data_IF_225269846864
#
_entry.id   IF_225269846864
#
_cell.length_a   1.000
_cell.length_b   1.000
_cell.length_c   1.000
_cell.angle_alpha   90.00
_cell.angle_beta   90.00
_cell.angle_gamma   90.00
#
_symmetry.space_group_name_H-M   'P 1'
#
loop_
_entity.id
_entity.type
_entity.pdbx_description
1 polymer ?
#
# COMPACT_ATOMS: atom_id res chain seq x y z
N UNK A 1 6.93 37.07 4.72
CA UNK A 1 6.56 35.70 4.62
C UNK A 1 6.20 34.70 4.38
N UNK A 2 7.54 33.41 4.02
CA UNK A 2 7.12 32.20 3.21
C UNK A 2 6.54 31.15 3.38
N UNK A 3 5.16 31.22 2.65
CA UNK A 3 4.45 30.26 2.92
C UNK A 3 5.28 29.07 2.72
N UNK A 4 5.00 27.80 3.97
CA UNK A 4 5.57 27.05 3.79
C UNK A 4 4.61 25.74 3.21
N UNK A 5 4.01 25.59 1.76
CA UNK A 5 3.67 24.60 1.57
C UNK A 5 4.01 23.83 1.36
N UNK A 6 3.66 22.63 1.74
CA UNK A 6 4.42 21.33 1.81
C UNK A 6 4.71 21.25 0.39
N UNK A 7 6.11 20.75 0.26
CA UNK A 7 6.02 20.22 -1.37
C UNK A 7 5.14 18.87 -1.56
N UNK A 8 5.45 17.33 -0.75
CA UNK A 8 4.39 16.47 -0.86
C UNK A 8 3.57 16.55 0.73
N UNK A 9 2.40 15.75 -0.06
CA UNK A 9 1.44 15.85 1.23
C UNK A 9 0.59 14.89 0.68
N UNK A 10 0.79 13.53 1.17
CA UNK A 10 0.09 12.28 2.04
C UNK A 10 -0.83 12.25 2.67
N UNK A 11 -1.84 11.89 2.67
CA UNK A 11 -2.94 12.66 3.58
C UNK A 11 -3.96 11.36 3.48
N UNK A 12 -4.04 10.67 4.90
CA UNK A 12 -4.72 9.40 5.27
C UNK A 12 -4.83 7.98 4.20
N UNK A 13 -3.69 7.79 3.41
CA UNK A 13 -3.44 7.02 2.51
C UNK A 13 -3.34 5.27 3.22
N UNK A 14 -4.66 4.89 2.67
CA UNK A 14 -4.80 3.55 3.17
C UNK A 14 -4.70 2.46 1.54
N UNK A 15 -3.62 1.23 1.96
CA UNK A 15 -3.64 0.27 0.83
C UNK A 15 -3.72 -1.20 0.85
N UNK A 16 -5.03 -1.17 0.23
CA UNK A 16 -5.21 -3.17 0.71
C UNK A 16 -4.74 -3.60 -0.62
N UNK A 17 -4.33 -4.97 -0.31
CA UNK A 17 -4.14 -6.19 -1.35
C UNK A 17 -5.05 -7.02 -1.73
N UNK A 18 -5.61 -7.58 -2.28
CA UNK A 18 -6.59 -9.27 -2.65
C UNK A 18 -5.43 -10.20 -2.78
N UNK A 19 -4.86 -11.01 -1.87
CA UNK A 19 -3.86 -12.01 -2.63
C UNK A 19 -4.86 -13.26 -3.23
N UNK A 20 -4.28 -13.61 -4.10
CA UNK A 20 -5.05 -14.97 -4.93
C UNK A 20 -4.38 -15.81 -4.76
N UNK A 21 -5.38 -17.16 -4.32
CA UNK A 21 -4.74 -18.23 -4.33
C UNK A 21 -4.19 -19.03 -5.67
N UNK A 22 -5.05 -18.94 -6.68
CA UNK A 22 -5.06 -19.39 -8.05
C UNK A 22 -5.04 -18.12 -9.39
N UNK A 23 -3.93 -17.88 -10.76
CA UNK A 23 -4.60 -17.31 -11.36
C UNK A 23 -6.30 -17.41 -12.02
N UNK A 24 -6.71 -18.35 -11.65
CA UNK A 24 -7.97 -18.23 -12.05
C UNK A 24 -9.48 -17.79 -11.14
N UNK A 25 -8.76 -17.78 -9.83
CA UNK A 25 -9.39 -16.65 -9.27
C UNK A 25 -9.39 -14.99 -9.39
N UNK A 26 -8.36 -14.87 -9.78
CA UNK A 26 -7.96 -13.87 -10.07
C UNK A 26 -8.94 -13.04 -11.54
N UNK A 27 -8.87 -14.01 -12.28
CA UNK A 27 -9.38 -13.68 -13.40
C UNK A 27 -10.94 -14.04 -13.55
N UNK A 28 -11.47 -15.00 -12.83
CA UNK A 28 -12.89 -14.90 -12.18
C UNK A 28 -13.26 -14.01 -11.43
N UNK A 29 -12.30 -13.04 -10.71
CA UNK A 29 -13.21 -11.98 -10.02
C UNK A 29 -13.12 -10.54 -11.09
N UNK A 30 -12.06 -10.32 -11.93
CA UNK A 30 -11.86 -9.56 -13.22
C UNK A 30 -13.25 -9.69 -13.62
N UNK A 31 -13.64 -10.97 -13.97
CA UNK A 31 -15.27 -10.77 -14.83
C UNK A 31 -16.02 -11.00 -13.87
N UNK A 32 -16.60 -10.23 -12.54
CA UNK A 32 -17.31 -10.06 -11.43
C UNK A 32 -18.09 -11.20 -10.78
N UNK A 33 -17.33 -12.45 -11.12
CA UNK A 33 -17.55 -13.98 -10.86
C UNK A 33 -16.99 -14.08 -9.27
N UNK A 34 -18.12 -14.95 -8.47
CA UNK A 34 -16.75 -15.00 -7.51
C UNK A 34 -15.81 -15.82 -7.22
N UNK A 35 -14.59 -15.08 -6.35
CA UNK A 35 -13.67 -16.08 -6.48
C UNK A 35 -13.44 -15.85 -4.85
N UNK A 36 -12.16 -16.56 -4.36
CA UNK A 36 -11.49 -16.78 -3.08
C UNK A 36 -10.74 -15.78 -3.20
N UNK A 37 -10.25 -14.78 -2.44
CA UNK A 37 -9.08 -14.63 -2.18
C UNK A 37 -9.10 -13.93 -0.34
N UNK A 38 -7.80 -13.65 -0.11
CA UNK A 38 -7.42 -13.27 1.43
C UNK A 38 -7.17 -11.68 1.27
N UNK A 39 -7.36 -10.89 1.96
CA UNK A 39 -7.30 -8.95 1.90
C UNK A 39 -6.08 -9.26 2.99
N UNK A 40 -5.22 -8.45 2.63
CA UNK A 40 -3.75 -8.04 3.08
C UNK A 40 -3.60 -6.37 2.98
N UNK A 41 -3.32 -5.93 4.36
CA UNK A 41 -3.35 -4.56 4.15
C UNK A 41 -1.76 -4.15 4.69
N UNK A 42 -1.95 -3.32 4.02
CA UNK A 42 0.07 -2.59 3.40
C UNK A 42 0.15 -1.25 3.84
N UNK A 43 -0.71 -0.10 3.65
CA UNK A 43 -0.68 0.82 4.54
C UNK A 43 -1.98 0.97 5.07
N UNK A 44 -1.93 1.87 6.62
CA UNK A 44 -3.39 1.61 6.66
C UNK A 44 -3.24 3.18 7.50
N UNK A 45 -3.82 4.38 6.97
CA UNK A 45 -4.44 5.97 7.50
C UNK A 45 -3.29 6.54 7.66
N UNK A 46 -2.56 6.33 6.80
CA UNK A 46 -0.70 6.75 6.54
C UNK A 46 -0.99 8.47 6.07
N UNK A 47 -0.74 9.43 7.37
CA UNK A 47 -0.20 10.58 6.58
C UNK A 47 1.23 11.03 6.47
N UNK A 48 1.35 12.19 5.82
CA UNK A 48 2.84 12.27 5.70
C UNK A 48 3.24 13.71 5.02
N UNK A 49 3.51 14.59 5.52
CA UNK A 49 3.97 16.24 5.31
C UNK A 49 5.26 16.66 5.25
N UNK A 50 5.74 16.46 3.52
CA UNK A 50 7.47 16.52 3.36
C UNK A 50 7.80 18.06 3.12
N UNK A 51 8.40 18.99 3.90
CA UNK A 51 8.66 20.39 3.53
C UNK A 51 9.67 20.44 2.13
N UNK A 52 10.09 21.47 1.58
CA UNK A 52 10.51 21.60 0.87
C UNK A 52 12.02 21.81 1.14
N UNK A 53 13.50 20.89 0.98
CA UNK A 53 14.59 20.77 1.40
C UNK A 53 14.54 19.92 2.81
N UNK A 54 13.31 19.25 3.03
CA UNK A 54 13.44 18.19 4.10
C UNK A 54 13.91 17.10 3.19
N UNK A 55 14.95 15.86 4.50
CA UNK A 55 15.02 14.65 4.32
C UNK A 55 14.72 13.78 5.22
N UNK A 56 14.37 12.94 4.20
CA UNK A 56 12.73 11.54 5.33
C UNK A 56 13.88 10.23 4.62
N UNK A 57 14.22 10.06 6.02
CA UNK A 57 14.60 8.10 5.89
C UNK A 57 14.02 7.14 6.27
N UNK A 58 12.90 6.24 5.11
CA UNK A 58 12.06 5.31 5.28
C UNK A 58 12.88 4.17 5.73
N UNK A 59 12.75 3.45 6.82
CA UNK A 59 13.48 2.22 7.29
C UNK A 59 12.17 1.56 7.52
N UNK A 60 12.42 0.13 7.21
CA UNK A 60 11.24 -1.09 7.27
C UNK A 60 12.13 -2.19 7.61
N UNK A 61 11.48 -3.21 8.39
CA UNK A 61 11.58 -4.62 9.04
C UNK A 61 11.07 -5.20 8.13
N UNK A 62 11.83 -6.28 6.99
CA UNK A 62 11.57 -7.29 6.24
C UNK A 62 10.88 -8.34 6.95
N UNK A 63 9.80 -8.70 6.56
CA UNK A 63 9.19 -10.08 6.90
C UNK A 63 9.43 -11.17 6.32
N UNK A 64 10.26 -12.46 7.31
CA UNK A 64 10.69 -13.29 6.61
C UNK A 64 9.57 -13.92 5.55
N UNK A 65 10.14 -14.24 4.30
CA UNK A 65 9.32 -14.70 2.98
C UNK A 65 9.24 -15.99 3.41
N UNK A 66 7.39 -16.42 3.14
CA UNK A 66 7.28 -17.35 3.07
C UNK A 66 7.78 -18.10 1.42
N UNK A 67 8.35 -19.30 1.98
CA UNK A 67 8.86 -20.48 1.03
C UNK A 67 7.69 -20.83 -0.23
N UNK A 68 6.56 -20.68 0.59
CA UNK A 68 5.20 -21.63 -0.12
C UNK A 68 4.24 -20.72 -1.54
N UNK A 69 5.13 -19.66 -1.31
CA UNK A 69 4.14 -18.48 -2.71
C UNK A 69 4.47 -19.24 -3.90
#
# INVERSE_FOLDING_TARGET
>A
MHSSSPSIRVDRVTKDYRIYSTAIDRFRDALGWRASFKEFSALSEVSLNVKAGEFWGLWARMAPGNPRC
#
